data_IF_479406484616
#
_entry.id   IF_479406484616
#
_cell.length_a   1.000
_cell.length_b   1.000
_cell.length_c   1.000
_cell.angle_alpha   90.00
_cell.angle_beta   90.00
_cell.angle_gamma   90.00
#
_symmetry.space_group_name_H-M   'P 1'
#
loop_
_entity.id
_entity.type
_entity.pdbx_description
1 polymer ?
#
# COMPACT_ATOMS: atom_id res chain seq x y z
N UNK A 1 -32.55 24.96 -5.76
CA UNK A 1 -30.81 24.71 -6.15
C UNK A 1 -30.02 25.10 -4.90
N UNK A 2 -29.43 23.74 -4.56
CA UNK A 2 -29.01 22.70 -4.34
C UNK A 2 -29.06 21.76 -2.49
N UNK A 3 -29.11 20.68 -2.44
CA UNK A 3 -28.67 20.16 -0.70
C UNK A 3 -27.63 20.30 -0.94
N UNK A 4 -26.30 20.58 -0.04
CA UNK A 4 -25.23 19.96 -0.18
C UNK A 4 -25.44 19.11 0.91
N UNK A 5 -25.52 17.20 -0.39
CA UNK A 5 -24.93 16.12 0.34
C UNK A 5 -23.67 16.21 1.30
N UNK A 6 -23.65 16.65 2.42
CA UNK A 6 -22.45 15.79 3.34
C UNK A 6 -22.30 14.38 3.53
N UNK A 7 -22.15 13.80 2.32
CA UNK A 7 -21.29 12.26 1.78
C UNK A 7 -20.58 12.01 3.19
N UNK A 8 -20.71 11.72 4.08
CA UNK A 8 -20.13 10.80 5.37
C UNK A 8 -19.35 10.51 4.62
N UNK A 9 -18.45 10.40 3.94
CA UNK A 9 -17.82 9.19 3.57
C UNK A 9 -16.95 8.43 4.81
N UNK A 10 -17.31 7.22 4.64
CA UNK A 10 -16.64 6.38 5.97
C UNK A 10 -14.97 6.88 5.00
N UNK A 11 -14.15 7.15 5.75
CA UNK A 11 -12.86 6.79 5.32
C UNK A 11 -12.56 5.54 5.55
N UNK A 12 -12.06 4.99 3.95
CA UNK A 12 -11.94 3.93 3.89
C UNK A 12 -10.29 3.63 4.89
N UNK A 13 -9.97 2.15 5.26
CA UNK A 13 -9.26 2.39 5.90
C UNK A 13 -7.55 2.65 5.29
N UNK A 14 -7.58 3.24 3.77
CA UNK A 14 -6.57 3.80 2.99
C UNK A 14 -6.19 4.83 3.24
N UNK A 15 -7.58 5.92 3.56
CA UNK A 15 -7.63 7.83 3.43
C UNK A 15 -6.61 8.16 5.01
N UNK A 16 -7.18 7.17 5.85
CA UNK A 16 -6.41 7.98 6.82
C UNK A 16 -4.92 8.75 6.82
N UNK A 17 -4.17 8.48 6.12
CA UNK A 17 -2.68 8.26 6.35
C UNK A 17 -2.35 9.28 5.27
N UNK A 18 -2.57 10.02 4.59
CA UNK A 18 -2.14 10.59 2.93
C UNK A 18 -0.72 11.19 3.92
N UNK A 19 -0.80 11.50 5.05
CA UNK A 19 0.97 11.94 5.55
C UNK A 19 1.87 11.15 5.87
N UNK A 20 1.30 9.88 6.07
CA UNK A 20 2.44 9.03 6.54
C UNK A 20 2.65 8.41 5.13
N UNK A 21 4.76 8.65 4.91
CA UNK A 21 5.22 7.70 3.99
C UNK A 21 5.02 6.37 3.71
N UNK A 22 4.30 5.91 2.94
CA UNK A 22 4.06 4.22 3.01
C UNK A 22 5.53 3.70 2.58
N UNK A 23 5.99 3.46 4.01
CA UNK A 23 7.98 3.01 3.03
C UNK A 23 7.74 1.22 3.37
N UNK A 24 8.59 0.71 2.49
CA UNK A 24 8.79 -0.76 2.40
C UNK A 24 9.53 -1.29 3.73
N UNK A 25 9.11 -2.16 4.72
CA UNK A 25 9.48 -2.97 5.05
C UNK A 25 10.88 -3.16 4.92
N UNK A 26 11.19 -4.02 3.62
CA UNK A 26 12.04 -4.81 3.09
C UNK A 26 13.32 -3.76 2.71
N UNK A 27 13.03 -2.55 1.89
CA UNK A 27 14.52 -1.77 1.90
C UNK A 27 14.47 -0.20 2.11
N UNK A 28 13.24 -0.34 2.57
CA UNK A 28 13.26 1.97 2.62
C UNK A 28 12.47 2.28 1.80
N UNK A 29 12.47 1.92 0.72
CA UNK A 29 12.00 2.55 -0.49
C UNK A 29 10.67 3.06 -0.32
N UNK A 30 9.68 4.27 -1.47
CA UNK A 30 8.12 4.36 -1.44
C UNK A 30 7.78 2.97 -1.64
N UNK A 31 6.61 2.47 -0.55
CA UNK A 31 5.83 1.20 -0.78
C UNK A 31 4.78 1.90 -1.59
N UNK A 32 4.13 0.86 -2.22
CA UNK A 32 3.02 1.28 -3.22
C UNK A 32 1.53 0.45 -2.83
N UNK A 33 1.95 -0.38 -1.58
CA UNK A 33 0.84 -0.97 -0.83
C UNK A 33 1.30 -2.27 -0.28
N UNK A 34 0.45 -3.09 0.11
CA UNK A 34 0.33 -4.33 0.65
C UNK A 34 0.82 -5.33 -0.20
N UNK A 35 1.77 -5.96 -0.50
CA UNK A 35 1.87 -6.94 -0.80
C UNK A 35 2.68 -8.51 -0.12
N UNK A 36 1.73 -9.53 -1.00
CA UNK A 36 1.22 -10.82 0.10
C UNK A 36 1.72 -10.50 1.98
N UNK A 37 0.94 -9.48 2.04
CA UNK A 37 0.71 -9.37 3.36
C UNK A 37 1.50 -8.38 4.22
N UNK A 38 2.52 -7.73 3.58
CA UNK A 38 3.25 -7.05 4.15
C UNK A 38 3.26 -5.88 3.31
N UNK A 39 3.96 -4.33 4.08
CA UNK A 39 4.10 -3.17 3.43
C UNK A 39 5.07 -2.97 2.66
N UNK A 40 5.21 -3.34 1.40
CA UNK A 40 6.31 -3.37 0.35
C UNK A 40 6.28 -2.41 -1.06
N UNK A 41 7.46 -2.15 -1.96
CA UNK A 41 7.43 -1.62 -3.09
C UNK A 41 7.40 -2.57 -4.15
N UNK A 42 7.35 -2.27 -5.22
CA UNK A 42 7.09 -3.11 -6.56
C UNK A 42 8.79 -3.92 -6.61
N UNK A 43 9.96 -3.64 -6.41
CA UNK A 43 10.77 -3.79 -6.43
C UNK A 43 10.60 -5.37 -5.72
N UNK A 44 10.49 -4.66 -4.28
CA UNK A 44 10.80 -6.04 -3.22
C UNK A 44 9.91 -7.03 -3.70
N UNK A 45 8.23 -6.57 -3.71
CA UNK A 45 7.04 -7.63 -4.48
C UNK A 45 7.57 -8.82 -5.65
N UNK A 46 8.32 -8.35 -6.86
CA UNK A 46 8.97 -8.90 -7.72
C UNK A 46 10.51 -9.65 -7.45
N UNK A 47 10.85 -9.30 -6.60
CA UNK A 47 12.01 -10.07 -6.00
C UNK A 47 11.40 -11.33 -5.39
N UNK A 48 10.67 -11.04 -4.05
CA UNK A 48 9.50 -12.05 -3.76
C UNK A 48 9.29 -12.62 -4.52
N UNK A 49 8.34 -12.74 -5.33
CA UNK A 49 8.14 -13.70 -6.95
C UNK A 49 8.45 -14.02 -7.24
N UNK A 50 10.05 -13.81 -7.52
CA UNK A 50 10.93 -14.57 -8.38
C UNK A 50 11.63 -15.84 -7.57
N UNK A 51 12.15 -15.03 -6.22
CA UNK A 51 13.15 -15.61 -5.36
C UNK A 51 11.81 -17.03 -4.92
N UNK A 52 10.54 -17.01 -4.46
CA UNK A 52 9.70 -17.93 -4.12
C UNK A 52 9.30 -19.25 -5.08
N UNK A 53 9.50 -18.81 -6.65
CA UNK A 53 9.69 -19.48 -7.58
C UNK A 53 10.78 -20.43 -7.81
N UNK A 54 12.06 -19.79 -7.55
CA UNK A 54 13.40 -20.26 -7.31
C UNK A 54 13.47 -20.59 -6.06
N UNK A 55 12.56 -21.64 -5.74
CA UNK A 55 13.20 -22.89 -4.62
C UNK A 55 14.57 -23.33 -5.41
N UNK A 56 15.83 -22.98 -4.27
CA UNK A 56 17.19 -23.77 -4.36
C UNK A 56 16.61 -25.36 -4.52
#
# INVERSE_FOLDING_TARGET
>A
MEPTVVSTSNPSPDEFDRNVPRICGVCGDKATGFHFNAMTCEGCKGFFRRSMKRKA
#
